data_IF_078931154681
#
_entry.id   IF_078931154681
#
_cell.length_a   1.000
_cell.length_b   1.000
_cell.length_c   1.000
_cell.angle_alpha   90.00
_cell.angle_beta   90.00
_cell.angle_gamma   90.00
#
_symmetry.space_group_name_H-M   'P 1'
#
loop_
_entity.id
_entity.type
_entity.pdbx_description
1 polymer ?
#
# COMPACT_ATOMS: atom_id res chain seq x y z
N UNK A 1 2.85 -5.26 12.50
CA UNK A 1 1.99 -6.44 12.39
C UNK A 1 2.85 -7.66 11.67
N UNK A 2 3.03 -7.66 10.34
CA UNK A 2 3.52 -8.69 9.61
C UNK A 2 4.94 -8.95 10.09
N UNK A 3 6.18 -7.99 10.23
CA UNK A 3 7.27 -8.27 11.30
C UNK A 3 7.15 -9.16 12.41
N UNK A 4 6.26 -8.77 13.33
CA UNK A 4 6.12 -9.77 14.40
C UNK A 4 5.25 -11.20 13.80
N UNK A 5 4.60 -11.39 13.32
CA UNK A 5 3.89 -12.66 12.33
C UNK A 5 5.20 -13.21 12.13
N UNK A 6 6.04 -13.06 11.43
CA UNK A 6 7.25 -13.48 10.23
C UNK A 6 8.15 -13.70 11.61
N UNK A 7 8.28 -13.60 12.71
CA UNK A 7 9.13 -13.46 13.97
C UNK A 7 8.98 -14.26 14.58
N UNK A 8 7.30 -14.55 15.24
CA UNK A 8 6.71 -15.55 15.16
C UNK A 8 6.84 -17.08 14.99
N UNK A 9 6.56 -17.26 13.60
CA UNK A 9 6.46 -18.11 12.77
C UNK A 9 7.84 -18.80 12.32
N UNK A 10 8.90 -18.00 12.48
CA UNK A 10 10.41 -18.14 12.10
C UNK A 10 10.92 -18.94 13.73
N UNK A 11 10.42 -18.29 14.64
CA UNK A 11 10.77 -18.86 16.12
C UNK A 11 10.05 -20.18 16.15
N UNK A 12 8.94 -20.01 16.10
CA UNK A 12 8.07 -21.21 16.86
C UNK A 12 7.95 -22.18 15.43
N UNK A 13 8.14 -21.96 14.49
CA UNK A 13 7.93 -23.23 13.23
C UNK A 13 9.61 -23.83 12.69
N UNK A 14 10.79 -22.82 13.17
CA UNK A 14 12.24 -23.40 12.19
C UNK A 14 13.40 -23.25 13.54
N UNK A 15 12.67 -22.46 14.78
CA UNK A 15 13.49 -23.16 15.99
C UNK A 15 14.64 -21.76 15.81
N UNK A 16 14.67 -20.85 15.07
CA UNK A 16 16.05 -20.21 14.61
C UNK A 16 15.49 -18.62 15.99
N UNK A 17 17.22 -18.52 16.24
CA UNK A 17 17.10 -17.53 17.63
C UNK A 17 16.96 -15.99 16.74
N UNK A 18 16.11 -15.34 17.81
CA UNK A 18 15.33 -14.46 17.22
C UNK A 18 16.20 -12.97 17.16
N UNK A 19 17.77 -13.15 17.33
CA UNK A 19 18.94 -12.32 17.26
C UNK A 19 19.04 -12.14 15.50
N UNK A 20 18.85 -13.54 14.91
CA UNK A 20 19.43 -13.84 13.62
C UNK A 20 18.18 -13.39 12.39
N UNK A 21 17.18 -13.64 12.91
CA UNK A 21 15.64 -12.68 12.15
C UNK A 21 15.74 -11.38 12.67
N UNK A 22 16.04 -10.69 13.50
CA UNK A 22 16.37 -8.92 13.72
C UNK A 22 17.63 -8.63 12.67
N UNK A 23 18.53 -9.71 12.67
CA UNK A 23 20.01 -9.41 11.82
C UNK A 23 19.25 -8.85 9.95
N UNK A 24 18.71 -10.26 10.31
CA UNK A 24 18.41 -10.58 8.67
C UNK A 24 17.22 -9.80 8.22
N UNK A 25 16.36 -9.17 9.02
CA UNK A 25 15.25 -7.92 8.59
C UNK A 25 16.34 -6.69 8.62
N UNK A 26 17.57 -5.92 9.39
CA UNK A 26 17.91 -4.90 9.69
C UNK A 26 18.92 -4.66 8.41
N UNK A 27 19.25 -5.75 7.67
CA UNK A 27 20.31 -5.90 6.38
C UNK A 27 19.56 -5.87 5.43
N UNK A 28 18.46 -6.19 5.46
CA UNK A 28 17.24 -6.21 4.57
C UNK A 28 17.01 -4.79 4.27
N UNK A 29 16.95 -4.22 4.60
CA UNK A 29 15.70 -2.88 4.68
C UNK A 29 16.74 -1.84 4.47
N UNK A 30 16.37 -0.95 3.12
CA UNK A 30 17.11 -0.31 2.56
C UNK A 30 16.23 1.46 2.81
N UNK A 31 17.14 2.49 2.63
CA UNK A 31 16.61 3.53 2.95
C UNK A 31 15.50 3.72 2.45
N UNK A 32 15.63 3.00 0.73
CA UNK A 32 14.67 3.00 -0.46
C UNK A 32 13.45 2.98 0.25
N UNK A 33 13.43 1.56 0.95
CA UNK A 33 12.08 0.84 1.07
C UNK A 33 11.44 1.41 2.24
N UNK A 34 12.18 2.26 3.12
CA UNK A 34 11.37 3.14 3.92
C UNK A 34 10.58 4.52 3.46
N UNK A 35 11.75 5.18 2.51
CA UNK A 35 11.30 6.54 1.87
C UNK A 35 9.97 6.23 0.79
N UNK A 36 9.90 4.93 0.10
CA UNK A 36 8.92 3.98 -0.74
C UNK A 36 7.86 3.86 0.20
N UNK A 37 7.91 3.10 1.70
CA UNK A 37 6.98 2.49 2.71
C UNK A 37 5.95 3.91 3.13
N UNK A 38 6.57 5.46 2.64
CA UNK A 38 6.10 6.54 3.22
C UNK A 38 4.96 7.14 2.35
N UNK A 39 5.68 7.34 1.26
CA UNK A 39 5.60 8.44 0.23
C UNK A 39 4.18 7.53 -0.07
N UNK A 40 4.20 6.32 -0.60
CA UNK A 40 3.26 5.25 -1.70
C UNK A 40 1.69 5.79 -0.60
N UNK A 41 1.56 5.58 0.34
CA UNK A 41 0.00 5.29 0.90
C UNK A 41 0.09 6.85 1.54
N UNK A 42 0.64 8.33 1.16
CA UNK A 42 0.26 9.24 1.18
C UNK A 42 -0.33 9.49 0.25
N UNK A 43 0.35 9.00 -1.15
CA UNK A 43 -0.60 9.69 -2.27
C UNK A 43 -1.59 8.70 -2.52
N UNK A 44 -2.08 7.04 -2.38
CA UNK A 44 -2.98 6.66 -2.43
C UNK A 44 -4.18 7.23 -1.55
N UNK A 45 -4.02 7.53 -0.42
CA UNK A 45 -4.45 7.99 0.57
C UNK A 45 -5.56 9.21 -0.14
N UNK A 46 -4.78 10.40 -0.47
CA UNK A 46 -5.46 10.99 -1.41
C UNK A 46 -5.81 10.90 -2.66
N UNK A 47 -5.46 10.22 -3.27
CA UNK A 47 -5.89 9.50 -5.13
C UNK A 47 -7.45 8.85 -4.32
N UNK A 48 -7.82 7.99 -3.37
CA UNK A 48 -8.72 7.46 -2.60
C UNK A 48 -9.69 8.57 -2.41
N UNK A 49 -9.37 9.40 -1.60
CA UNK A 49 -10.20 10.39 -0.63
C UNK A 49 -10.84 11.36 -1.72
N UNK A 50 -9.91 11.75 -2.89
CA UNK A 50 -10.57 12.64 -4.19
C UNK A 50 -11.67 11.93 -5.07
N UNK A 51 -11.54 10.31 -5.23
CA UNK A 51 -12.17 9.48 -6.12
C UNK A 51 -13.45 9.43 -5.07
N UNK A 52 -13.78 9.29 -3.90
CA UNK A 52 -14.61 8.94 -3.07
C UNK A 52 -15.66 10.51 -2.33
N UNK A 53 -15.11 11.06 -2.85
CA UNK A 53 -15.59 12.50 -2.72
C UNK A 53 -16.08 13.02 -3.88
N UNK A 54 -15.64 12.49 -5.27
CA UNK A 54 -16.06 12.82 -6.05
C UNK A 54 -17.49 11.86 -6.69
N UNK A 55 -17.43 10.62 -6.33
CA UNK A 55 -18.33 9.66 -6.47
C UNK A 55 -19.45 10.16 -5.29
N UNK A 56 -19.45 10.15 -4.08
CA UNK A 56 -20.55 10.66 -2.68
C UNK A 56 -21.22 11.54 -3.20
N UNK A 57 -20.31 12.85 -3.61
CA UNK A 57 -21.11 14.62 -4.44
C UNK A 57 -21.85 14.19 -5.76
N UNK A 58 -21.71 12.70 -6.60
CA UNK A 58 -22.14 12.82 -8.31
C UNK A 58 -23.34 11.37 -7.54
N UNK A 59 -24.18 11.14 -6.40
CA UNK A 59 -24.61 10.11 -5.90
C UNK A 59 -26.14 10.77 -6.71
N UNK A 60 -27.00 9.72 -7.30
CA UNK A 60 -28.16 10.36 -7.40
C UNK A 60 -29.36 8.98 -7.14
N UNK A 61 -30.88 9.10 -6.73
CA UNK A 61 -31.52 8.14 -6.76
C UNK A 61 -31.52 7.61 -5.54
N UNK A 62 -31.64 8.36 -4.56
CA UNK A 62 -32.05 7.68 -2.91
C UNK A 62 -31.03 7.03 -2.52
N UNK A 63 -31.42 5.97 -1.77
CA UNK A 63 -30.88 4.95 -0.77
C UNK A 63 -29.92 3.87 -1.54
N UNK A 64 -30.72 3.35 -2.47
CA UNK A 64 -30.47 2.44 -3.70
C UNK A 64 -29.29 2.81 -4.73
N UNK A 65 -29.13 4.15 -4.83
CA UNK A 65 -28.21 4.93 -5.44
C UNK A 65 -26.98 5.20 -5.01
N UNK A 66 -26.95 5.31 -3.48
CA UNK A 66 -26.13 5.48 -2.68
C UNK A 66 -24.86 4.14 -2.59
N UNK A 67 -25.78 3.24 -2.91
CA UNK A 67 -25.17 1.37 -2.33
C UNK A 67 -24.79 1.39 -3.69
N UNK A 68 -25.24 1.94 -4.79
CA UNK A 68 -24.30 1.39 -6.12
C UNK A 68 -23.50 2.43 -6.32
N UNK A 69 -23.46 3.86 -6.54
CA UNK A 69 -22.56 4.07 -6.35
C UNK A 69 -21.30 3.87 -5.69
N UNK A 70 -21.55 3.76 -4.02
CA UNK A 70 -20.58 3.20 -3.25
C UNK A 70 -19.69 1.91 -3.91
N UNK A 71 -20.30 0.60 -4.46
CA UNK A 71 -19.34 -0.39 -5.19
C UNK A 71 -18.88 0.52 -6.32
N UNK A 72 -19.28 1.11 -7.12
CA UNK A 72 -18.86 1.77 -8.45
C UNK A 72 -17.35 2.65 -7.98
N UNK A 73 -17.40 3.42 -6.96
CA UNK A 73 -16.59 4.11 -6.30
C UNK A 73 -15.02 3.61 -5.57
N UNK A 74 -15.55 2.18 -4.96
CA UNK A 74 -14.44 1.40 -4.75
C UNK A 74 -13.77 0.59 -5.76
N UNK A 75 -14.51 0.35 -6.69
CA UNK A 75 -14.10 -0.57 -7.78
C UNK A 75 -12.95 0.34 -8.68
N UNK A 76 -13.40 1.65 -9.44
CA UNK A 76 -12.76 2.70 -10.03
C UNK A 76 -11.83 3.06 -8.98
N UNK A 77 -11.69 3.46 -7.49
CA UNK A 77 -10.42 3.79 -6.57
C UNK A 77 -9.78 2.60 -6.69
N UNK A 78 -9.75 1.22 -6.65
CA UNK A 78 -8.93 -0.09 -6.63
C UNK A 78 -7.81 -0.29 -8.09
N UNK A 79 -8.83 0.22 -9.19
CA UNK A 79 -8.39 0.52 -10.53
C UNK A 79 -7.13 1.74 -10.67
N UNK A 80 -7.49 3.14 -10.05
CA UNK A 80 -6.85 3.79 -10.03
C UNK A 80 -5.86 3.90 -9.41
N UNK A 81 -5.86 3.25 -8.02
CA UNK A 81 -4.79 2.58 -7.23
C UNK A 81 -3.63 1.65 -7.79
N UNK A 82 -4.43 1.10 -8.65
CA UNK A 82 -3.12 -0.18 -9.50
C UNK A 82 -2.23 0.70 -10.21
N UNK A 83 -3.10 1.55 -10.90
CA UNK A 83 -2.58 2.01 -11.98
C UNK A 83 -1.08 3.33 -11.70
N UNK A 84 -1.80 4.18 -10.56
CA UNK A 84 -1.28 4.75 -9.57
C UNK A 84 0.37 4.19 -9.36
N UNK A 85 0.11 3.20 -8.63
CA UNK A 85 1.17 2.37 -8.15
C UNK A 85 2.39 1.85 -9.05
N UNK A 86 1.62 1.38 -9.86
CA UNK A 86 2.60 1.27 -11.10
C UNK A 86 3.57 2.39 -11.61
N UNK A 87 2.98 3.35 -11.58
CA UNK A 87 3.05 4.64 -12.29
C UNK A 87 4.15 5.25 -10.92
N UNK A 88 4.16 5.09 -10.08
CA UNK A 88 4.98 5.75 -8.43
C UNK A 88 5.91 4.94 -8.22
N UNK A 89 5.43 3.26 -8.39
CA UNK A 89 7.09 2.49 -8.19
C UNK A 89 7.87 2.81 -9.33
N UNK A 90 7.51 3.07 -10.76
CA UNK A 90 8.95 3.65 -11.75
C UNK A 90 9.21 4.45 -11.55
N UNK A 91 8.42 5.19 -11.22
CA UNK A 91 9.25 6.94 -10.98
C UNK A 91 9.89 7.19 -9.84
N UNK A 92 9.53 6.59 -8.60
CA UNK A 92 10.62 6.29 -7.34
C UNK A 92 11.46 5.43 -8.04
N UNK A 93 11.42 4.16 -8.26
CA UNK A 93 12.69 3.70 -9.04
C UNK A 93 13.85 4.48 -9.73
N UNK A 94 13.19 5.24 -10.94
CA UNK A 94 13.78 6.56 -11.90
C UNK A 94 14.75 7.29 -11.12
N UNK A 95 14.01 7.81 -9.88
CA UNK A 95 14.68 9.40 -9.24
C UNK A 95 15.45 8.52 -8.24
N UNK A 96 15.23 7.36 -7.74
CA UNK A 96 16.19 6.52 -6.65
C UNK A 96 17.74 6.63 -7.20
N UNK A 97 17.20 6.46 -8.66
CA UNK A 97 18.76 5.73 -9.38
C UNK A 97 19.73 4.12 -8.98
N UNK A 98 18.38 3.52 -8.25
CA UNK A 98 19.03 1.88 -8.11
C UNK A 98 19.37 1.16 -8.78
N UNK A 99 20.16 1.40 -9.97
CA UNK A 99 20.41 0.51 -10.98
C UNK A 99 20.83 -0.84 -10.35
N UNK A 100 19.85 -1.75 -9.58
CA UNK A 100 20.84 -2.99 -9.07
C UNK A 100 18.84 -3.61 -9.32
#
# INVERSE_FOLDING_TARGET
MGIVGGWTVSTFLYGLPSSMFLNSVRDGITTDDLLGGIIKPLFFAFLMGTIACHKGLKTEGGTVGVGRSTTSAVVMASIIVIIADFILARALQLILGTQT
#
